data_IF_163861540256
#
_entry.id   IF_163861540256
#
_cell.length_a   1.000
_cell.length_b   1.000
_cell.length_c   1.000
_cell.angle_alpha   90.00
_cell.angle_beta   90.00
_cell.angle_gamma   90.00
#
_symmetry.space_group_name_H-M   'P 1'
#
loop_
_entity.id
_entity.type
_entity.pdbx_description
1 polymer ?
#
# COMPACT_ATOMS: atom_id res chain seq x y z
N UNK A 1 -46.56 28.34 -22.66
CA UNK A 1 -46.52 27.19 -22.16
C UNK A 1 -45.38 27.98 -21.05
N UNK A 2 -46.01 27.43 -19.49
CA UNK A 2 -44.98 27.52 -18.39
C UNK A 2 -45.26 25.85 -18.16
N UNK A 3 -44.29 25.52 -17.54
CA UNK A 3 -43.15 26.32 -16.20
C UNK A 3 -41.70 25.13 -16.57
N UNK A 4 -40.99 26.15 -16.14
CA UNK A 4 -40.37 25.23 -14.64
C UNK A 4 -39.57 25.63 -13.75
N UNK A 5 -39.09 26.25 -12.45
CA UNK A 5 -38.47 25.98 -11.35
C UNK A 5 -37.16 26.08 -11.46
N UNK A 6 -36.49 27.65 -10.98
CA UNK A 6 -36.14 27.31 -9.33
C UNK A 6 -34.59 26.68 -8.77
N UNK A 7 -34.11 28.01 -8.67
CA UNK A 7 -32.91 27.42 -7.79
C UNK A 7 -32.31 26.22 -7.35
N UNK A 8 -31.29 25.85 -7.83
CA UNK A 8 -30.30 25.00 -6.81
C UNK A 8 -29.47 25.68 -6.38
N UNK A 9 -30.08 25.19 -5.30
CA UNK A 9 -28.97 25.31 -3.92
C UNK A 9 -27.54 25.52 -3.95
N UNK A 10 -26.59 26.78 -3.50
CA UNK A 10 -25.21 26.85 -2.92
C UNK A 10 -24.77 25.76 -2.06
N UNK A 11 -24.62 24.33 -1.95
CA UNK A 11 -23.86 23.56 -1.27
C UNK A 11 -23.06 23.81 -1.36
N UNK A 12 -22.32 24.82 -0.82
CA UNK A 12 -20.91 25.08 0.04
C UNK A 12 -20.67 24.10 0.67
N UNK A 13 -20.04 22.83 0.26
CA UNK A 13 -19.15 21.57 1.42
C UNK A 13 -18.40 22.71 2.03
N UNK A 14 -18.29 22.81 3.33
CA UNK A 14 -17.04 22.94 4.02
C UNK A 14 -16.69 21.71 4.28
N UNK A 15 -15.81 21.75 3.26
CA UNK A 15 -14.31 20.54 3.29
C UNK A 15 -13.14 20.95 4.55
N UNK A 16 -14.01 20.40 5.85
CA UNK A 16 -13.35 20.93 6.75
C UNK A 16 -11.34 20.29 6.80
N UNK A 17 -10.70 21.09 6.93
CA UNK A 17 -9.28 21.14 6.85
C UNK A 17 -8.83 20.57 7.87
N UNK A 18 -9.05 19.39 8.21
CA UNK A 18 -8.24 18.29 9.82
C UNK A 18 -6.59 18.20 9.32
N UNK A 19 -6.14 18.69 9.37
CA UNK A 19 -4.72 19.02 9.01
C UNK A 19 -4.58 17.88 9.89
N UNK A 20 -4.10 16.87 9.34
CA UNK A 20 -3.23 16.02 10.11
C UNK A 20 -2.23 16.39 11.64
N UNK A 21 -2.62 16.32 12.36
CA UNK A 21 -1.00 16.90 13.19
C UNK A 21 0.01 15.94 12.92
N UNK A 22 1.02 16.34 13.05
CA UNK A 22 2.17 15.91 13.19
C UNK A 22 2.29 14.51 14.44
N UNK A 23 2.36 13.47 14.21
CA UNK A 23 2.24 12.67 15.60
C UNK A 23 1.36 12.09 15.84
N UNK A 24 0.04 11.33 14.84
CA UNK A 24 -0.92 10.87 15.58
C UNK A 24 -0.45 9.33 14.76
N UNK A 25 0.13 8.24 15.52
CA UNK A 25 0.33 6.79 15.24
C UNK A 25 -0.64 6.30 14.85
N UNK A 26 -0.94 5.40 13.47
CA UNK A 26 -2.14 4.60 13.83
C UNK A 26 -2.85 3.98 15.00
N UNK A 27 -3.78 3.59 14.95
CA UNK A 27 -4.46 2.64 16.07
C UNK A 27 -4.38 1.43 15.39
N UNK A 28 -4.68 0.32 15.85
CA UNK A 28 -4.47 -1.26 15.41
C UNK A 28 -5.35 -1.36 14.51
N UNK A 29 -6.70 -0.98 14.69
CA UNK A 29 -7.79 -1.01 13.72
C UNK A 29 -7.49 -0.17 12.25
N UNK A 30 -6.89 0.82 12.61
CA UNK A 30 -6.69 1.48 11.21
C UNK A 30 -5.34 0.30 10.83
N UNK A 31 -3.98 -0.18 11.19
CA UNK A 31 -3.18 -0.55 10.86
C UNK A 31 -3.75 -1.82 10.42
N UNK A 32 -5.36 -2.51 10.51
CA UNK A 32 -5.51 -3.81 10.63
C UNK A 32 -6.33 -3.53 8.78
N UNK A 33 -6.61 -2.27 8.84
CA UNK A 33 -7.69 -2.32 7.72
C UNK A 33 -6.10 -1.68 6.76
N UNK A 34 -5.45 -0.93 6.74
CA UNK A 34 -4.34 -0.92 5.65
C UNK A 34 -3.56 -1.99 5.48
N UNK A 35 -3.36 -3.12 6.34
CA UNK A 35 -2.89 -4.23 5.97
C UNK A 35 -3.64 -5.21 5.26
N UNK A 36 -5.03 -5.45 5.05
CA UNK A 36 -5.97 -5.78 4.42
C UNK A 36 -6.25 -5.43 3.52
N UNK A 37 -6.27 -4.13 2.87
CA UNK A 37 -5.82 -3.51 1.65
C UNK A 37 -4.56 -3.44 0.76
N UNK A 38 -3.64 -3.64 1.62
CA UNK A 38 -2.62 -4.17 1.51
C UNK A 38 -2.40 -5.47 0.62
N UNK A 39 -2.97 -6.49 1.24
CA UNK A 39 -3.06 -7.38 0.95
C UNK A 39 -4.12 -7.76 -0.53
N UNK A 40 -5.31 -7.10 -0.63
CA UNK A 40 -6.28 -7.00 -1.86
C UNK A 40 -5.87 -6.38 -3.03
N UNK A 41 -4.77 -6.00 -2.76
CA UNK A 41 -4.10 -4.88 -3.80
C UNK A 41 -3.34 -6.03 -4.52
N UNK A 42 -2.65 -6.95 -3.47
CA UNK A 42 -1.23 -7.54 -3.58
C UNK A 42 -2.03 -8.92 -4.61
N UNK A 43 -3.14 -9.13 -3.98
CA UNK A 43 -4.41 -10.26 -4.78
C UNK A 43 -4.39 -9.98 -5.93
N UNK A 44 -5.00 -8.82 -6.34
CA UNK A 44 -5.43 -8.17 -7.57
C UNK A 44 -4.47 -8.28 -8.02
N UNK A 45 -2.92 -7.81 -8.31
CA UNK A 45 -2.08 -8.02 -8.99
C UNK A 45 -1.41 -9.40 -9.66
N UNK A 46 -1.55 -10.30 -8.37
CA UNK A 46 -1.76 -11.82 -8.66
C UNK A 46 -1.99 -12.43 -9.82
N UNK A 47 -3.76 -11.64 -9.83
CA UNK A 47 -4.66 -12.28 -10.38
C UNK A 47 -5.22 -12.38 -11.87
N UNK A 48 -4.10 -11.01 -11.95
CA UNK A 48 -3.92 -10.22 -13.86
C UNK A 48 -3.02 -10.35 -14.06
N UNK A 49 -1.38 -10.76 -13.44
CA UNK A 49 -0.09 -10.46 -13.76
C UNK A 49 -0.03 -11.50 -15.26
N UNK A 50 -0.62 -12.71 -15.53
CA UNK A 50 -0.15 -13.30 -16.89
C UNK A 50 -0.81 -12.24 -18.06
N UNK A 51 -2.11 -11.82 -17.73
CA UNK A 51 -3.36 -11.35 -18.64
C UNK A 51 -3.34 -9.95 -19.11
N UNK A 52 -2.53 -8.95 -17.59
CA UNK A 52 -3.04 -8.12 -18.08
C UNK A 52 -1.81 -7.31 -16.64
N UNK A 53 -0.52 -7.43 -17.44
CA UNK A 53 0.40 -6.91 -16.54
C UNK A 53 0.38 -5.63 -15.98
N UNK A 54 0.19 -4.48 -16.97
CA UNK A 54 -0.09 -3.23 -16.92
C UNK A 54 -0.61 -2.96 -15.80
N UNK A 55 -2.07 -3.40 -15.65
CA UNK A 55 -2.87 -3.35 -14.38
C UNK A 55 -2.35 -4.16 -13.35
N UNK A 56 -1.21 -5.57 -13.24
CA UNK A 56 -1.00 -6.26 -12.79
C UNK A 56 0.72 -4.97 -11.77
N UNK A 57 1.02 -4.35 -12.61
CA UNK A 57 1.97 -3.82 -11.87
C UNK A 57 1.01 -2.39 -11.24
N UNK A 58 0.34 -1.65 -11.72
CA UNK A 58 -0.15 -1.22 -10.64
C UNK A 58 -0.93 -1.24 -10.08
N UNK A 59 -1.68 -2.32 -9.55
CA UNK A 59 -1.77 -3.00 -8.18
C UNK A 59 -0.85 -3.66 -7.58
N UNK A 60 0.27 -3.95 -7.67
CA UNK A 60 1.81 -3.94 -6.83
C UNK A 60 1.97 -3.01 -6.44
N UNK A 61 1.61 -1.75 -7.20
CA UNK A 61 2.54 -0.14 -6.48
C UNK A 61 1.55 0.28 -5.53
N UNK A 62 0.36 -0.20 -5.86
CA UNK A 62 -0.88 0.37 -5.01
C UNK A 62 -0.68 -0.70 -3.53
N UNK A 63 -0.45 -1.80 -3.87
CA UNK A 63 -0.09 -3.02 -2.48
C UNK A 63 1.41 -2.30 -1.75
N UNK A 64 2.32 -1.89 -2.57
CA UNK A 64 3.60 -1.32 -1.66
C UNK A 64 3.46 -0.22 -1.13
N UNK A 65 2.71 0.88 -1.64
CA UNK A 65 2.47 1.92 -1.21
C UNK A 65 1.73 1.80 0.13
N UNK A 66 0.67 1.15 0.46
CA UNK A 66 0.36 0.26 1.73
C UNK A 66 1.22 -0.03 2.87
N UNK A 67 1.57 -1.34 2.28
CA UNK A 67 3.01 -1.49 3.10
C UNK A 67 3.98 -0.81 3.47
N UNK A 68 4.52 0.33 2.89
CA UNK A 68 5.25 1.42 3.60
C UNK A 68 4.47 2.25 4.08
N UNK A 69 3.00 2.65 4.37
CA UNK A 69 2.71 3.13 5.23
C UNK A 69 2.58 2.69 6.43
N UNK A 70 2.73 1.40 6.75
CA UNK A 70 2.63 0.60 7.59
C UNK A 70 4.00 0.75 8.44
N UNK A 71 4.89 0.99 7.45
CA UNK A 71 6.31 0.82 7.87
C UNK A 71 6.59 1.98 8.09
N UNK A 72 6.16 3.32 8.06
CA UNK A 72 6.27 4.73 7.91
C UNK A 72 5.69 5.21 9.46
N UNK A 73 4.29 3.92 9.80
CA UNK A 73 3.61 4.33 10.69
C UNK A 73 4.67 3.75 12.15
N UNK A 74 5.59 3.11 12.09
CA UNK A 74 6.40 2.31 12.99
C UNK A 74 6.00 0.90 13.12
N UNK A 75 5.43 0.40 12.17
CA UNK A 75 4.80 -1.13 12.44
C UNK A 75 6.22 -2.00 11.93
N UNK A 76 7.28 -2.54 12.24
CA UNK A 76 8.16 -2.81 11.49
C UNK A 76 8.38 -4.07 11.97
N UNK A 77 8.18 -5.63 10.99
CA UNK A 77 8.71 -6.57 11.04
C UNK A 77 9.70 -7.40 10.08
N UNK A 78 10.02 -8.82 10.07
CA UNK A 78 10.41 -9.37 8.88
C UNK A 78 9.01 -9.65 7.45
N UNK A 79 8.05 -10.12 8.07
CA UNK A 79 7.33 -10.31 7.07
C UNK A 79 7.03 -9.20 6.57
N UNK A 80 6.32 -8.03 7.04
CA UNK A 80 5.89 -7.03 6.33
C UNK A 80 6.97 -6.98 5.58
N UNK A 81 8.25 -6.56 5.90
CA UNK A 81 9.38 -6.03 4.59
C UNK A 81 9.71 -6.68 3.76
N UNK A 82 9.33 -8.16 3.92
CA UNK A 82 9.08 -9.03 2.69
C UNK A 82 8.28 -8.75 1.63
N UNK A 83 6.86 -8.64 2.37
CA UNK A 83 5.71 -7.94 1.52
C UNK A 83 5.95 -7.13 1.05
N UNK A 84 6.64 -6.35 1.86
CA UNK A 84 7.17 -4.75 0.94
C UNK A 84 8.02 -5.13 -0.26
N UNK A 85 9.40 -5.73 -0.10
CA UNK A 85 9.98 -6.16 -0.87
C UNK A 85 9.73 -6.84 -2.11
N UNK A 86 8.38 -8.16 -1.94
CA UNK A 86 7.39 -8.65 -2.85
C UNK A 86 6.69 -7.52 -3.73
N UNK A 87 5.89 -6.75 -3.37
CA UNK A 87 5.22 -5.90 -4.26
C UNK A 87 6.10 -4.72 -4.58
N UNK A 88 7.41 -4.63 -4.25
CA UNK A 88 8.29 -3.27 -5.11
C UNK A 88 8.45 -3.85 -6.54
N UNK A 89 9.53 -5.47 -6.26
CA UNK A 89 9.72 -5.99 -6.81
C UNK A 89 8.65 -6.47 -8.55
N UNK A 90 7.70 -6.95 -7.97
CA UNK A 90 6.73 -6.86 -9.05
C UNK A 90 6.13 -5.22 -9.36
N UNK A 91 6.35 -4.37 -9.01
CA UNK A 91 5.86 -3.17 -9.30
C UNK A 91 6.87 -2.41 -10.33
N UNK A 92 7.88 -3.00 -10.07
CA UNK A 92 9.43 -3.17 -10.85
C UNK A 92 10.34 -2.21 -10.17
N UNK A 93 10.21 -2.19 -8.72
CA UNK A 93 11.22 -1.24 -8.29
C UNK A 93 11.99 -2.05 -7.50
N UNK A 94 13.18 -2.58 -8.34
CA UNK A 94 14.08 -2.90 -7.99
C UNK A 94 15.03 -2.95 -7.09
N UNK A 95 15.57 -1.31 -6.94
CA UNK A 95 15.97 -0.70 -5.79
C UNK A 95 15.22 -0.45 -4.07
N UNK A 96 14.29 -0.15 -4.37
CA UNK A 96 13.09 -0.79 -2.99
C UNK A 96 13.21 -1.85 -2.99
N UNK A 97 12.29 -2.58 -3.54
CA UNK A 97 12.87 -4.70 -3.35
C UNK A 97 13.68 -4.81 -2.45
N UNK A 98 15.06 -4.40 -3.06
CA UNK A 98 16.19 -5.06 -2.41
C UNK A 98 16.64 -4.18 -1.47
N UNK A 99 16.29 -3.34 -1.08
CA UNK A 99 16.35 -2.40 0.49
C UNK A 99 15.18 -2.99 1.51
N UNK A 100 13.70 -3.31 1.05
CA UNK A 100 13.15 -3.80 1.71
C UNK A 100 13.24 -5.39 2.30
N UNK A 101 14.07 -6.08 1.08
CA UNK A 101 14.69 -7.61 1.26
C UNK A 101 15.62 -7.48 2.63
N UNK A 102 16.63 -6.47 2.03
CA UNK A 102 18.19 -6.69 2.98
C UNK A 102 17.35 -5.85 4.79
N UNK A 103 16.33 -5.21 5.02
CA UNK A 103 15.40 -4.58 6.23
C UNK A 103 14.72 -5.75 6.56
N UNK A 104 13.97 -6.57 5.59
CA UNK A 104 13.47 -8.68 6.44
C UNK A 104 14.60 -9.19 6.90
N UNK A 105 15.78 -9.36 6.19
CA UNK A 105 17.07 -10.09 6.23
C UNK A 105 17.59 -10.00 7.84
N UNK A 106 17.24 -8.92 8.27
CA UNK A 106 17.98 -8.41 9.52
C UNK A 106 16.74 -8.49 10.52
N UNK A 107 15.95 -8.97 10.23
CA UNK A 107 14.52 -9.74 11.43
C UNK A 107 14.43 -10.93 10.79
N UNK A 108 14.39 -11.35 9.98
CA UNK A 108 14.61 -12.99 9.91
C UNK A 108 16.03 -13.52 9.02
N UNK A 109 16.91 -13.46 9.70
CA UNK A 109 18.44 -13.82 8.72
C UNK A 109 18.59 -15.65 8.36
N UNK A 110 17.82 -16.33 8.55
CA UNK A 110 17.64 -17.83 8.22
C UNK A 110 16.50 -17.82 7.71
N UNK A 111 16.09 -17.17 7.05
CA UNK A 111 14.42 -17.04 6.14
C UNK A 111 15.11 -17.66 5.30
N UNK A 112 15.13 -18.96 4.09
CA UNK A 112 15.24 -19.45 2.66
C UNK A 112 14.91 -18.42 1.46
N UNK A 113 13.72 -17.66 1.86
CA UNK A 113 13.47 -17.07 0.75
C UNK A 113 13.69 -15.70 0.72
N UNK A 114 14.41 -15.48 1.33
CA UNK A 114 15.29 -14.31 1.62
C UNK A 114 16.18 -14.37 0.81
N UNK A 115 17.07 -15.58 0.62
CA UNK A 115 18.62 -15.63 0.31
C UNK A 115 18.28 -15.98 -1.16
N UNK A 116 17.33 -16.43 -1.70
CA UNK A 116 16.67 -16.85 -3.07
C UNK A 116 16.44 -15.38 -3.99
N UNK A 117 15.93 -14.33 -3.05
CA UNK A 117 15.53 -13.28 -3.46
C UNK A 117 16.87 -12.24 -3.85
N UNK A 118 18.14 -12.09 -3.01
CA UNK A 118 18.86 -11.47 -2.80
C UNK A 118 20.20 -11.72 -3.57
N UNK A 119 19.73 -13.35 -4.00
CA UNK A 119 21.40 -13.75 -4.86
C UNK A 119 21.49 -13.25 -6.50
#
# INVERSE_FOLDING_TARGET
>A
MKPSAASAAIMLTVMLLVAPTVGATMTDAQRRAVLGEALDAYDRGVAVVRTNPSVARAAFRDAAERFELLVDDGLVNGPLLYNLGNARLQAGDLGGAVLAYRWAERHMPSDPRLQTNLM
#
